data_IF_198252925317
#
_entry.id   IF_198252925317
#
_cell.length_a   1.000
_cell.length_b   1.000
_cell.length_c   1.000
_cell.angle_alpha   90.00
_cell.angle_beta   90.00
_cell.angle_gamma   90.00
#
_symmetry.space_group_name_H-M   'P 1'
#
loop_
_entity.id
_entity.type
_entity.pdbx_description
1 polymer ?
#
# COMPACT_ATOMS: atom_id res chain seq x y z
N UNK A 1 -3.14 16.39 18.37
CA UNK A 1 -2.95 17.75 18.50
C UNK A 1 -3.32 17.69 17.36
N UNK A 2 -4.63 18.57 16.70
CA UNK A 2 -4.68 18.57 15.14
C UNK A 2 -4.33 19.73 14.66
N UNK A 3 -3.90 20.37 13.42
CA UNK A 3 -3.23 21.54 13.54
C UNK A 3 -4.49 22.13 12.25
N UNK A 4 -5.75 21.72 12.30
CA UNK A 4 -6.64 22.13 11.35
C UNK A 4 -7.51 22.90 12.32
N UNK A 5 -7.52 22.60 13.40
CA UNK A 5 -8.19 23.26 14.84
C UNK A 5 -7.58 24.54 15.02
N UNK A 6 -6.56 25.13 14.23
CA UNK A 6 -5.85 26.31 14.93
C UNK A 6 -5.80 27.79 13.70
N UNK A 7 -5.66 28.44 13.98
CA UNK A 7 -5.42 30.01 12.82
C UNK A 7 -3.76 29.94 13.11
N UNK A 8 -3.18 30.23 12.49
CA UNK A 8 -2.31 31.05 11.91
C UNK A 8 -2.32 32.61 11.94
N UNK A 9 -1.23 32.89 13.25
CA UNK A 9 -0.95 34.01 14.11
C UNK A 9 -0.40 35.06 13.04
N UNK A 10 -0.11 36.33 13.11
CA UNK A 10 1.04 37.24 12.37
C UNK A 10 2.47 36.81 12.68
N UNK A 11 2.97 35.70 14.06
CA UNK A 11 4.24 35.40 14.26
C UNK A 11 3.96 34.18 13.97
N UNK A 12 5.02 33.56 13.14
CA UNK A 12 5.56 32.61 12.42
C UNK A 12 5.92 31.60 13.48
N UNK A 13 5.36 30.37 13.36
CA UNK A 13 5.28 29.60 14.50
C UNK A 13 4.49 29.63 15.66
N UNK A 14 3.23 30.64 15.93
CA UNK A 14 2.53 31.31 16.68
C UNK A 14 1.64 30.84 15.78
N UNK A 15 0.01 29.62 16.97
CA UNK A 15 -0.97 29.49 16.90
C UNK A 15 -2.17 29.94 17.69
N UNK A 16 -3.39 30.37 17.21
CA UNK A 16 -4.70 29.68 17.91
C UNK A 16 -5.71 29.38 18.04
N UNK A 17 -6.48 28.61 18.86
CA UNK A 17 -7.40 27.91 18.57
C UNK A 17 -8.54 28.73 17.70
N UNK A 18 -9.45 27.94 17.20
CA UNK A 18 -10.89 28.43 15.82
C UNK A 18 -11.49 28.54 17.25
N UNK A 19 -11.88 27.68 18.27
CA UNK A 19 -12.71 27.41 19.16
C UNK A 19 -12.48 27.76 19.95
N UNK A 20 -13.31 28.59 21.02
CA UNK A 20 -12.69 29.52 21.95
C UNK A 20 -13.73 28.76 23.27
N UNK A 21 -12.23 28.12 24.78
CA UNK A 21 -13.25 27.51 25.65
C UNK A 21 -14.13 28.45 26.33
N UNK A 22 -15.08 27.91 26.91
CA UNK A 22 -15.99 28.71 27.91
C UNK A 22 -15.79 29.22 29.18
N UNK A 23 -14.65 28.52 30.02
CA UNK A 23 -13.96 28.83 31.09
C UNK A 23 -12.09 29.53 30.72
N UNK A 24 -12.00 29.29 29.82
CA UNK A 24 -10.47 29.07 29.79
C UNK A 24 -10.04 30.12 28.46
N UNK A 25 -10.91 30.52 27.25
CA UNK A 25 -10.86 31.51 26.35
C UNK A 25 -10.25 30.36 25.29
N UNK A 26 -9.53 31.10 24.22
CA UNK A 26 -8.70 30.66 22.80
C UNK A 26 -7.70 29.93 23.43
N UNK A 27 -6.74 28.96 22.86
CA UNK A 27 -5.83 28.34 23.48
C UNK A 27 -4.08 28.54 22.45
N UNK A 28 -3.33 28.69 22.83
CA UNK A 28 -2.29 29.76 22.34
C UNK A 28 -0.90 28.69 22.18
N UNK A 29 -0.62 28.13 20.73
CA UNK A 29 0.21 26.88 20.70
C UNK A 29 1.52 27.44 20.13
N UNK A 30 2.66 27.24 20.36
CA UNK A 30 4.21 26.96 19.36
C UNK A 30 4.05 25.65 18.98
N UNK A 31 4.83 26.00 17.92
CA UNK A 31 5.16 25.20 16.76
C UNK A 31 5.88 24.98 15.72
N UNK A 32 7.32 24.95 15.82
CA UNK A 32 8.60 25.18 15.15
C UNK A 32 9.17 23.69 14.51
N UNK A 33 10.51 23.51 13.29
CA UNK A 33 10.74 22.82 13.16
C UNK A 33 12.31 22.81 13.42
N UNK A 34 13.51 22.32 14.05
CA UNK A 34 14.59 22.61 14.44
C UNK A 34 15.61 21.74 14.51
N UNK A 35 16.90 21.40 13.75
CA UNK A 35 17.45 20.40 14.01
C UNK A 35 16.97 19.00 13.34
N UNK A 36 15.94 18.94 12.31
CA UNK A 36 14.83 17.77 12.12
C UNK A 36 14.03 17.51 12.82
N UNK A 37 14.17 18.07 13.85
CA UNK A 37 12.95 17.80 15.07
C UNK A 37 11.90 18.50 15.39
N UNK A 38 10.27 17.99 15.22
CA UNK A 38 9.79 19.54 15.27
C UNK A 38 8.90 19.72 16.59
N UNK A 39 9.09 20.51 17.11
CA UNK A 39 8.59 21.11 18.53
C UNK A 39 7.14 21.86 18.57
N UNK A 40 6.51 21.06 19.30
CA UNK A 40 5.14 21.49 19.92
C UNK A 40 5.01 21.99 21.30
N UNK A 41 4.36 23.13 21.92
CA UNK A 41 4.40 23.42 23.36
C UNK A 41 3.02 24.41 23.41
N UNK A 42 1.47 23.87 24.70
CA UNK A 42 1.00 24.87 24.41
C UNK A 42 1.59 25.96 25.84
N UNK A 43 1.38 26.95 24.96
CA UNK A 43 1.85 28.08 25.49
C UNK A 43 0.92 28.75 26.70
N UNK A 44 -0.58 28.56 26.34
CA UNK A 44 -1.48 28.93 27.42
C UNK A 44 -2.89 29.52 27.33
N UNK A 45 -3.91 30.25 27.63
CA UNK A 45 -5.20 30.16 27.24
C UNK A 45 -5.39 31.97 27.50
N UNK A 46 -6.19 32.65 26.23
CA UNK A 46 -6.68 34.25 26.58
C UNK A 46 -7.32 34.63 28.15
N UNK A 47 -8.08 33.88 28.19
CA UNK A 47 -8.84 34.40 29.67
C UNK A 47 -8.47 33.52 30.39
N UNK A 48 -7.90 32.39 30.93
CA UNK A 48 -7.64 31.74 32.15
C UNK A 48 -6.16 32.25 32.59
N UNK A 49 -5.18 32.34 31.83
CA UNK A 49 -3.67 33.18 31.57
C UNK A 49 -3.80 34.46 31.48
N UNK A 50 -5.01 35.46 31.22
CA UNK A 50 -4.86 36.43 30.84
C UNK A 50 -3.68 37.20 29.54
N UNK A 51 -3.69 35.88 28.40
CA UNK A 51 -2.68 35.92 27.86
C UNK A 51 -3.08 36.59 26.21
N UNK A 52 -2.35 37.93 26.01
CA UNK A 52 -2.14 38.58 24.51
C UNK A 52 -1.84 37.83 23.89
N UNK A 53 -1.83 38.18 22.60
CA UNK A 53 -0.68 37.75 21.42
C UNK A 53 0.40 37.97 21.12
N UNK A 54 0.74 38.99 22.09
CA UNK A 54 2.16 39.18 22.37
C UNK A 54 2.83 38.78 23.27
N UNK A 55 1.77 38.97 24.45
CA UNK A 55 2.29 38.00 25.40
C UNK A 55 2.82 36.29 25.14
N UNK A 56 1.67 35.72 23.98
CA UNK A 56 2.41 34.55 23.43
C UNK A 56 3.41 34.52 22.88
N UNK A 57 3.81 35.47 22.13
CA UNK A 57 4.62 35.36 21.29
C UNK A 57 6.14 35.72 22.01
N UNK A 58 6.14 35.97 23.07
CA UNK A 58 7.05 36.12 24.01
C UNK A 58 7.51 34.65 24.68
N UNK A 59 6.13 34.41 25.08
CA UNK A 59 6.53 32.79 25.31
C UNK A 59 6.85 31.64 24.51
N UNK A 60 6.60 31.90 23.22
CA UNK A 60 7.06 31.06 22.01
C UNK A 60 8.34 31.42 21.99
N UNK A 61 9.13 32.82 21.98
CA UNK A 61 10.67 33.31 21.91
C UNK A 61 11.49 32.58 22.98
N UNK A 62 10.51 32.51 24.13
CA UNK A 62 11.64 32.20 25.60
C UNK A 62 11.41 30.80 25.16
N UNK A 63 10.24 29.68 24.61
CA UNK A 63 10.32 28.57 24.53
C UNK A 63 11.60 28.25 23.16
N UNK A 64 11.55 29.12 22.28
CA UNK A 64 12.46 28.65 21.31
C UNK A 64 13.87 29.05 21.80
N UNK A 65 14.54 29.97 22.76
CA UNK A 65 15.08 30.40 22.92
C UNK A 65 15.77 28.87 24.41
N UNK A 66 15.07 28.74 24.60
CA UNK A 66 15.33 27.09 25.76
C UNK A 66 16.02 26.05 24.82
N UNK A 67 15.12 26.12 23.76
CA UNK A 67 15.72 24.93 22.79
C UNK A 67 17.15 25.42 22.16
N UNK A 68 17.25 26.53 21.63
CA UNK A 68 18.47 27.10 21.68
C UNK A 68 19.81 26.78 22.75
N UNK A 69 18.71 27.61 24.13
CA UNK A 69 20.19 27.51 24.75
C UNK A 69 20.12 26.06 25.75
N UNK A 70 19.62 24.77 25.61
CA UNK A 70 19.60 23.65 25.44
C UNK A 70 20.42 23.21 24.64
N UNK A 71 20.59 23.14 23.01
CA UNK A 71 21.62 23.45 22.40
C UNK A 71 22.80 23.97 22.59
N UNK A 72 23.12 25.41 22.75
CA UNK A 72 24.11 25.79 22.85
C UNK A 72 24.29 25.93 24.66
N UNK A 73 24.27 25.10 25.35
CA UNK A 73 24.26 24.58 26.62
C UNK A 73 25.11 23.32 26.78
N UNK A 74 24.99 22.47 25.48
CA UNK A 74 25.05 21.08 25.05
C UNK A 74 26.37 21.36 24.20
N UNK A 75 26.58 22.12 23.34
CA UNK A 75 27.78 22.64 22.59
C UNK A 75 28.77 23.09 23.80
N UNK A 76 28.52 24.37 24.57
CA UNK A 76 29.35 24.90 25.76
C UNK A 76 29.53 24.03 26.40
N UNK A 77 28.99 22.89 27.20
CA UNK A 77 29.17 21.95 27.80
C UNK A 77 30.59 20.85 26.77
N UNK A 78 30.16 20.79 25.42
CA UNK A 78 31.36 19.91 25.16
C UNK A 78 32.26 20.61 24.41
N UNK A 79 32.52 21.93 24.50
CA UNK A 79 33.32 22.75 24.20
C UNK A 79 34.35 23.43 25.83
N UNK A 80 34.08 23.19 26.49
CA UNK A 80 34.14 23.23 28.29
C UNK A 80 34.74 22.67 28.74
N UNK A 81 34.62 20.97 28.62
CA UNK A 81 34.91 19.75 28.86
C UNK A 81 35.65 19.18 28.26
N UNK A 82 36.81 20.08 27.37
CA UNK A 82 38.13 19.37 26.84
C UNK A 82 38.92 20.57 27.43
N UNK A 83 38.83 21.57 28.58
CA UNK A 83 39.83 22.36 29.57
C UNK A 83 39.86 22.16 31.06
N UNK A 84 38.56 21.53 31.24
CA UNK A 84 39.03 21.56 32.98
C UNK A 84 37.57 20.83 33.19
N UNK A 85 38.09 19.12 33.72
CA UNK A 85 37.04 17.97 33.86
C UNK A 85 38.03 17.27 35.32
N UNK A 86 38.45 18.46 36.34
CA UNK A 86 37.97 17.28 37.41
C UNK A 86 36.63 16.87 37.90
N UNK A 87 36.15 16.09 38.45
CA UNK A 87 35.38 15.63 39.19
C UNK A 87 33.65 15.82 38.68
N UNK A 88 33.37 15.42 37.58
CA UNK A 88 31.79 14.80 37.75
C UNK A 88 31.40 13.74 37.55
N UNK A 89 30.75 12.61 37.92
CA UNK A 89 30.32 11.20 38.00
C UNK A 89 30.64 11.03 36.77
N UNK A 90 31.85 10.01 36.25
CA UNK A 90 32.29 9.44 34.87
C UNK A 90 31.93 8.17 35.01
N UNK A 91 31.38 7.68 36.01
CA UNK A 91 31.02 6.04 36.12
C UNK A 91 29.51 6.18 35.63
N UNK A 92 27.68 6.76 36.09
CA UNK A 92 26.97 6.58 35.21
C UNK A 92 26.71 6.91 33.70
N UNK A 93 27.52 8.03 33.27
CA UNK A 93 27.38 8.56 31.53
C UNK A 93 28.61 7.28 31.31
N UNK A 94 29.68 6.59 31.71
CA UNK A 94 30.17 5.50 31.25
C UNK A 94 29.62 4.61 31.05
N UNK A 95 29.09 4.59 32.44
CA UNK A 95 28.03 3.14 32.17
C UNK A 95 26.31 3.09 31.11
N UNK A 96 26.32 4.05 30.90
CA UNK A 96 25.23 3.91 29.48
C UNK A 96 25.98 4.50 28.29
N UNK A 97 27.00 4.69 27.93
CA UNK A 97 28.01 4.77 27.17
C UNK A 97 28.67 3.16 27.22
N UNK A 98 28.70 2.46 27.58
CA UNK A 98 29.06 1.27 27.70
C UNK A 98 28.22 0.04 27.45
N UNK A 99 26.48 0.56 27.65
CA UNK A 99 25.55 -0.24 27.43
C UNK A 99 25.09 0.26 26.28
N UNK A 100 25.15 1.25 25.49
CA UNK A 100 25.18 1.53 24.25
C UNK A 100 25.94 0.88 23.24
N UNK A 101 27.18 0.91 23.78
CA UNK A 101 28.67 0.25 23.10
C UNK A 101 28.33 -1.50 23.13
N UNK A 102 28.06 -2.07 24.06
CA UNK A 102 27.59 -3.16 24.16
C UNK A 102 26.42 -3.68 23.89
N UNK A 103 25.14 -2.75 23.59
CA UNK A 103 24.34 -3.03 22.26
C UNK A 103 24.22 -3.27 21.01
N UNK A 104 25.32 -1.95 20.53
CA UNK A 104 25.82 -2.23 19.07
C UNK A 104 26.87 -3.45 19.16
N UNK A 105 27.41 -3.44 19.85
CA UNK A 105 28.78 -5.01 19.64
C UNK A 105 27.14 -6.00 20.04
N UNK A 106 26.52 -6.28 20.61
CA UNK A 106 25.44 -7.29 20.21
C UNK A 106 25.08 -7.66 18.82
N UNK A 107 24.19 -6.27 18.50
CA UNK A 107 23.27 -6.09 17.27
C UNK A 107 24.53 -6.07 16.48
N UNK A 108 26.28 -6.05 16.21
CA UNK A 108 27.16 -6.48 15.42
C UNK A 108 27.02 -8.21 15.06
N UNK A 109 27.00 -8.42 16.42
CA UNK A 109 27.31 -9.76 16.68
C UNK A 109 26.04 -10.69 16.43
N UNK A 110 24.60 -10.29 16.22
CA UNK A 110 23.88 -10.79 15.62
C UNK A 110 23.85 -10.26 14.14
N UNK A 111 24.35 -9.57 13.62
CA UNK A 111 23.64 -9.17 12.18
C UNK A 111 25.31 -9.95 11.45
N UNK A 112 26.44 -10.64 11.72
CA UNK A 112 27.61 -10.69 11.53
C UNK A 112 28.06 -9.56 11.10
N UNK A 113 28.98 -9.45 10.20
CA UNK A 113 29.88 -8.55 9.52
C UNK A 113 28.91 -8.19 8.38
N UNK A 114 28.32 -7.02 8.19
CA UNK A 114 27.56 -6.62 6.85
C UNK A 114 28.31 -6.23 5.84
N UNK A 115 29.69 -6.33 6.15
CA UNK A 115 30.77 -6.00 5.05
C UNK A 115 31.03 -7.73 4.30
N UNK A 116 30.69 -8.69 5.14
CA UNK A 116 30.81 -9.83 4.53
C UNK A 116 29.35 -10.40 3.38
N UNK A 117 28.20 -9.49 3.63
CA UNK A 117 27.10 -9.82 2.97
C UNK A 117 27.51 -9.31 1.23
N UNK A 118 27.16 -9.86 0.46
CA UNK A 118 27.20 -9.59 -0.94
C UNK A 118 26.70 -8.12 -1.16
N UNK A 119 27.44 -7.11 -1.89
CA UNK A 119 26.81 -5.80 -1.86
C UNK A 119 25.26 -5.78 -2.52
N UNK A 120 25.41 -6.76 -3.68
CA UNK A 120 24.00 -6.62 -4.11
C UNK A 120 22.72 -7.27 -3.44
N UNK A 121 22.59 -8.43 -2.34
CA UNK A 121 21.88 -8.72 -1.72
C UNK A 121 21.87 -7.57 -0.65
N UNK A 122 22.68 -6.72 -0.23
CA UNK A 122 22.98 -5.72 1.00
C UNK A 122 21.61 -4.52 0.23
N UNK A 123 22.07 -3.67 -1.17
CA UNK A 123 21.22 -2.82 -2.14
C UNK A 123 19.54 -4.05 -2.48
N UNK A 124 19.47 -4.91 -3.10
CA UNK A 124 18.30 -5.31 -2.69
C UNK A 124 17.68 -5.22 -1.36
N UNK A 125 18.21 -5.66 -0.42
CA UNK A 125 17.43 -5.30 0.91
C UNK A 125 17.26 -3.83 1.29
N UNK A 126 18.21 -3.09 1.02
CA UNK A 126 17.86 -1.79 1.41
C UNK A 126 16.67 -1.25 0.54
N UNK A 127 17.01 -1.43 -1.13
CA UNK A 127 15.56 -1.06 -2.11
C UNK A 127 14.51 -1.49 -1.34
N UNK A 128 14.22 -2.68 -1.01
CA UNK A 128 13.08 -3.18 -0.45
C UNK A 128 12.44 -2.00 0.95
N UNK A 129 13.25 -1.30 1.67
CA UNK A 129 13.02 -1.09 2.95
C UNK A 129 12.25 0.60 2.15
N UNK A 130 12.89 0.89 1.16
CA UNK A 130 12.36 2.12 0.57
C UNK A 130 10.93 1.94 -0.02
N UNK A 131 10.49 0.71 -0.86
CA UNK A 131 9.92 0.43 -1.71
C UNK A 131 8.74 0.23 -0.87
N UNK A 132 8.81 -0.50 0.44
CA UNK A 132 7.68 -0.41 1.87
C UNK A 132 7.28 0.65 2.62
N UNK A 133 8.37 1.84 2.51
CA UNK A 133 7.91 3.02 3.52
C UNK A 133 7.19 4.33 2.04
N UNK A 134 7.86 3.94 0.75
CA UNK A 134 6.64 4.76 -0.32
C UNK A 134 5.94 3.81 -0.68
N UNK A 135 5.32 2.92 -0.18
CA UNK A 135 3.60 2.33 0.14
C UNK A 135 2.88 3.50 0.80
N UNK A 136 3.42 3.52 2.55
CA UNK A 136 2.82 3.99 3.45
C UNK A 136 1.70 5.22 3.41
N UNK A 137 2.00 6.25 2.53
CA UNK A 137 1.19 7.32 2.28
C UNK A 137 -0.44 6.39 1.16
N UNK A 138 0.03 5.79 0.19
CA UNK A 138 -1.08 5.15 -0.39
C UNK A 138 -2.13 4.47 0.16
N UNK A 139 -1.41 3.42 1.25
CA UNK A 139 -1.91 2.97 2.39
C UNK A 139 -2.74 3.60 3.49
N UNK A 140 -2.52 4.82 3.57
CA UNK A 140 -3.36 5.79 4.80
C UNK A 140 -4.03 6.40 3.85
N UNK A 141 -3.88 6.09 2.39
CA UNK A 141 -5.03 6.83 1.57
C UNK A 141 -6.19 5.60 1.45
N UNK A 142 -6.01 4.28 1.47
CA UNK A 142 -6.62 3.01 1.58
C UNK A 142 -7.85 3.27 2.78
N UNK A 143 -7.09 3.18 3.82
CA UNK A 143 -7.86 3.54 5.23
C UNK A 143 -8.84 4.43 5.28
N UNK A 144 -8.53 5.58 4.55
CA UNK A 144 -9.40 6.69 4.32
C UNK A 144 -10.98 5.94 3.49
N UNK A 145 -10.50 5.70 2.41
CA UNK A 145 -11.13 5.28 1.37
C UNK A 145 -12.34 3.95 1.86
N UNK A 146 -11.69 2.97 2.47
CA UNK A 146 -12.02 1.67 3.40
C UNK A 146 -13.49 2.43 4.63
N UNK A 147 -13.24 3.74 5.41
CA UNK A 147 -14.04 4.19 6.40
C UNK A 147 -14.72 5.43 5.32
N UNK A 148 -14.65 5.75 4.25
CA UNK A 148 -15.77 6.32 3.38
C UNK A 148 -16.86 5.61 2.84
N UNK A 149 -16.23 3.80 2.96
CA UNK A 149 -17.03 2.83 2.07
C UNK A 149 -17.61 2.17 2.92
N UNK A 150 -17.46 2.65 4.39
CA UNK A 150 -18.62 1.99 5.61
C UNK A 150 -19.17 3.45 5.71
N UNK A 151 -18.95 4.22 5.52
CA UNK A 151 -19.79 5.55 5.94
C UNK A 151 -21.16 5.58 4.77
N UNK A 152 -20.71 5.45 3.51
CA UNK A 152 -21.74 5.28 2.78
C UNK A 152 -22.08 4.07 1.99
N UNK A 153 -22.06 3.19 3.01
CA UNK A 153 -22.76 1.76 2.84
C UNK A 153 -22.64 1.56 1.87
N UNK A 154 -21.29 1.38 0.62
CA UNK A 154 -20.72 1.25 -0.34
C UNK A 154 -20.00 -0.30 -0.79
N UNK A 155 -20.52 -0.82 -1.41
CA UNK A 155 -20.02 -2.65 -2.12
C UNK A 155 -18.52 -2.24 -2.69
N UNK A 156 -17.65 -2.78 -2.53
CA UNK A 156 -16.35 -2.71 -3.10
C UNK A 156 -15.65 -4.51 -3.88
N UNK A 157 -15.97 -4.91 -4.77
CA UNK A 157 -15.10 -5.83 -5.48
C UNK A 157 -14.01 -5.60 -6.27
N UNK A 158 -12.76 -6.06 -5.65
CA UNK A 158 -11.62 -5.78 -6.51
C UNK A 158 -10.87 -7.29 -7.02
N UNK A 159 -10.43 -7.52 -8.24
CA UNK A 159 -10.72 -9.11 -8.87
C UNK A 159 -8.96 -9.23 -9.56
N UNK A 160 -8.00 -10.11 -8.30
CA UNK A 160 -6.76 -9.87 -9.34
C UNK A 160 -6.65 -11.05 -10.55
N UNK A 161 -6.48 -11.13 -11.47
CA UNK A 161 -5.79 -11.71 -12.60
C UNK A 161 -4.78 -11.65 -12.78
N UNK A 162 -4.37 -13.00 -13.55
CA UNK A 162 -3.13 -12.77 -14.22
C UNK A 162 -2.33 -14.03 -14.41
N UNK A 163 -1.37 -14.15 -14.90
CA UNK A 163 -0.37 -15.78 -14.97
C UNK A 163 -0.29 -16.08 -13.96
N UNK A 164 0.24 -17.49 -13.67
CA UNK A 164 1.16 -17.61 -12.22
C UNK A 164 2.50 -16.81 -12.22
N UNK A 165 2.52 -17.22 -10.83
CA UNK A 165 3.86 -15.84 -10.62
C UNK A 165 4.13 -14.58 -11.03
N UNK A 166 2.81 -13.46 -12.00
CA UNK A 166 2.52 -12.44 -11.59
C UNK A 166 2.53 -11.48 -10.72
N UNK A 167 2.65 -11.95 -9.45
CA UNK A 167 2.48 -10.95 -8.45
C UNK A 167 1.12 -10.73 -7.39
N UNK A 168 -0.13 -11.12 -8.09
CA UNK A 168 -1.39 -10.93 -7.68
C UNK A 168 -1.59 -10.95 -5.82
N UNK A 169 -0.85 -12.21 -5.37
CA UNK A 169 -1.20 -12.15 -3.73
C UNK A 169 -0.10 -11.17 -3.25
N UNK A 170 1.34 -11.13 -3.41
CA UNK A 170 2.00 -10.68 -3.09
C UNK A 170 1.66 -8.57 -2.98
N UNK A 171 0.84 -8.39 -4.26
CA UNK A 171 -0.27 -7.19 -3.92
C UNK A 171 -0.94 -7.10 -3.25
N UNK A 172 -2.01 -8.22 -2.96
CA UNK A 172 -3.10 -8.16 -2.10
C UNK A 172 -2.43 -7.85 -0.65
N UNK A 173 -1.42 -8.65 -0.14
CA UNK A 173 -0.83 -8.54 1.07
C UNK A 173 -0.25 -7.20 1.28
N UNK A 174 0.09 -6.80 0.39
CA UNK A 174 0.05 -4.91 0.58
C UNK A 174 -1.03 -4.17 0.81
N UNK A 175 -1.64 -4.46 -0.24
CA UNK A 175 -3.02 -3.68 0.12
C UNK A 175 -3.34 -3.70 1.79
N UNK A 176 -3.81 -4.91 1.88
CA UNK A 176 -4.58 -4.97 3.18
C UNK A 176 -3.85 -4.97 4.12
N UNK A 177 -2.69 -4.56 4.67
CA UNK A 177 -1.76 -4.88 5.25
C UNK A 177 -1.76 -3.91 6.47
N UNK A 178 -2.95 -2.79 6.12
CA UNK A 178 -2.82 -2.27 7.78
C UNK A 178 -4.45 -1.89 7.42
N UNK A 179 -5.07 -2.25 6.64
CA UNK A 179 -6.44 -2.69 6.60
C UNK A 179 -7.74 -2.75 7.63
N UNK A 180 -8.43 -2.20 8.15
CA UNK A 180 -9.26 -2.69 9.25
C UNK A 180 -10.19 -3.95 8.44
N UNK A 181 -9.92 -5.38 9.19
CA UNK A 181 -9.61 -6.63 8.82
C UNK A 181 -11.89 -6.72 8.91
N UNK A 182 -12.51 -6.35 9.45
CA UNK A 182 -13.52 -6.21 9.63
C UNK A 182 -14.70 -5.47 8.60
N UNK A 183 -13.28 -5.11 7.81
CA UNK A 183 -13.99 -4.58 6.59
C UNK A 183 -13.92 -4.65 5.00
N UNK A 184 -12.93 -5.82 5.06
CA UNK A 184 -12.29 -6.31 3.96
C UNK A 184 -12.01 -7.76 4.25
N UNK A 185 -12.48 -8.45 3.06
CA UNK A 185 -12.40 -9.95 2.99
C UNK A 185 -11.25 -10.12 1.73
N UNK A 186 -10.21 -11.28 2.13
CA UNK A 186 -9.55 -11.83 0.80
C UNK A 186 -9.89 -13.15 0.50
N UNK A 187 -10.47 -13.69 -0.93
CA UNK A 187 -11.11 -14.69 -1.31
C UNK A 187 -10.88 -15.35 -2.02
N UNK A 188 -10.28 -16.97 -1.81
CA UNK A 188 -8.73 -17.20 -2.57
C UNK A 188 -9.88 -18.85 -2.61
N UNK A 189 -10.70 -18.74 -3.60
CA UNK A 189 -11.17 -20.58 -3.86
C UNK A 189 -10.06 -21.35 -4.54
N UNK A 190 -10.11 -22.52 -3.88
CA UNK A 190 -9.85 -23.39 -4.11
C UNK A 190 -10.52 -24.32 -5.55
N UNK A 191 -10.00 -25.24 -6.30
CA UNK A 191 -10.46 -26.06 -7.24
C UNK A 191 -12.26 -26.55 -6.64
N UNK A 192 -13.48 -26.43 -7.86
CA UNK A 192 -14.85 -26.57 -7.01
C UNK A 192 -14.73 -28.08 -6.67
N UNK A 193 -15.96 -27.77 -5.28
CA UNK A 193 -16.38 -29.56 -5.20
C UNK A 193 -17.08 -30.16 -6.67
N UNK A 194 -17.37 -31.42 -6.14
CA UNK A 194 -18.75 -32.00 -6.76
C UNK A 194 -19.83 -31.53 -7.01
N UNK A 195 -20.22 -30.87 -5.93
CA UNK A 195 -21.27 -30.09 -5.83
C UNK A 195 -21.38 -28.71 -6.77
N UNK A 196 -20.27 -28.22 -6.62
CA UNK A 196 -20.16 -26.84 -7.43
C UNK A 196 -20.04 -27.23 -8.65
N UNK A 197 -19.34 -28.13 -8.90
CA UNK A 197 -19.31 -28.54 -10.38
C UNK A 197 -20.39 -28.77 -11.39
N UNK A 198 -21.81 -29.14 -10.33
CA UNK A 198 -23.10 -29.40 -10.93
C UNK A 198 -23.82 -28.24 -10.28
N UNK A 199 -23.75 -26.83 -9.75
CA UNK A 199 -23.97 -25.95 -9.77
C UNK A 199 -23.66 -24.80 -10.43
N UNK A 200 -25.03 -23.79 -10.74
CA UNK A 200 -25.06 -22.94 -11.67
C UNK A 200 -23.25 -21.73 -11.16
N UNK A 201 -22.20 -21.50 -12.08
CA UNK A 201 -21.32 -21.16 -11.88
C UNK A 201 -20.60 -20.62 -11.31
N UNK A 202 -21.90 -19.63 -11.35
CA UNK A 202 -21.59 -17.70 -10.53
C UNK A 202 -21.85 -18.22 -8.95
N UNK A 203 -22.55 -19.56 -8.94
CA UNK A 203 -22.91 -19.44 -7.34
C UNK A 203 -22.17 -19.26 -5.96
N UNK A 204 -20.89 -20.28 -6.50
CA UNK A 204 -19.68 -20.19 -5.17
C UNK A 204 -19.05 -19.08 -5.30
N UNK A 205 -19.12 -18.30 -6.10
CA UNK A 205 -18.59 -16.48 -6.16
C UNK A 205 -19.31 -15.87 -5.66
N UNK A 206 -21.06 -15.76 -5.74
CA UNK A 206 -21.95 -15.15 -5.25
C UNK A 206 -22.12 -14.69 -3.69
N UNK A 207 -21.66 -15.87 -2.97
CA UNK A 207 -21.88 -16.28 -1.72
C UNK A 207 -20.53 -15.40 -0.96
N UNK A 208 -19.37 -14.99 -1.74
CA UNK A 208 -18.53 -14.09 -1.11
C UNK A 208 -19.28 -12.62 -1.20
N UNK A 209 -19.63 -12.67 -2.10
CA UNK A 209 -19.85 -10.31 -2.31
C UNK A 209 -19.59 -9.94 -0.85
N UNK A 210 -19.60 -8.44 -0.98
CA UNK A 210 -19.36 -7.62 -0.11
C UNK A 210 -21.30 -7.45 0.12
N UNK A 211 -21.14 -7.23 1.49
CA UNK A 211 -22.73 -6.23 2.17
C UNK A 211 -22.02 -4.71 2.32
N UNK A 212 -23.02 -4.06 2.20
CA UNK A 212 -22.41 -2.36 2.78
C UNK A 212 -21.55 -2.24 3.40
N UNK A 213 -20.53 -1.59 3.05
CA UNK A 213 -19.01 -1.19 3.77
C UNK A 213 -17.90 -1.98 3.79
N UNK A 214 -18.28 -3.53 2.91
CA UNK A 214 -17.15 -3.66 2.59
C UNK A 214 -16.26 -4.00 1.55
N UNK A 215 -14.65 -4.06 1.28
CA UNK A 215 -13.97 -4.63 0.48
C UNK A 215 -13.42 -5.79 0.32
N UNK A 216 -14.38 -6.87 -0.56
CA UNK A 216 -13.95 -8.04 -0.99
C UNK A 216 -12.65 -8.49 -2.14
N UNK A 217 -11.48 -8.42 -1.58
CA UNK A 217 -10.50 -8.83 -2.50
C UNK A 217 -10.10 -10.45 -3.06
N UNK A 218 -10.73 -10.72 -4.40
CA UNK A 218 -10.27 -11.75 -5.01
C UNK A 218 -9.16 -12.33 -5.36
N UNK A 219 -8.23 -13.10 -5.13
CA UNK A 219 -7.11 -13.97 -5.68
C UNK A 219 -7.44 -14.67 -6.85
N UNK A 220 -7.20 -14.67 -7.79
CA UNK A 220 -8.54 -15.27 -9.03
C UNK A 220 -10.01 -14.99 -8.78
N UNK A 221 -11.11 -15.45 -9.86
CA UNK A 221 -12.15 -15.12 -9.36
C UNK A 221 -13.14 -15.96 -10.81
N UNK A 222 -14.11 -15.92 -10.70
CA UNK A 222 -14.97 -16.33 -11.89
C UNK A 222 -14.63 -16.34 -13.39
N UNK A 223 -13.29 -15.30 -13.95
CA UNK A 223 -12.55 -15.60 -14.48
C UNK A 223 -11.60 -16.38 -14.85
N UNK A 224 -11.71 -17.46 -13.74
CA UNK A 224 -10.61 -18.81 -13.94
C UNK A 224 -11.12 -19.44 -15.55
N UNK A 225 -12.49 -19.42 -15.55
CA UNK A 225 -13.51 -19.93 -16.78
C UNK A 225 -13.09 -19.03 -17.99
N UNK A 226 -12.26 -17.88 -17.95
CA UNK A 226 -11.98 -17.61 -19.31
C UNK A 226 -10.50 -18.14 -19.40
N UNK A 227 -9.79 -18.12 -18.25
CA UNK A 227 -8.11 -18.46 -18.77
C UNK A 227 -8.27 -19.57 -18.26
N UNK A 228 -7.67 -20.37 -17.19
CA UNK A 228 -7.17 -21.24 -16.69
C UNK A 228 -8.06 -22.87 -17.08
N UNK A 229 -9.20 -22.25 -16.87
CA UNK A 229 -10.49 -23.69 -17.33
C UNK A 229 -10.45 -24.15 -18.76
N UNK A 230 -10.00 -23.35 -19.70
CA UNK A 230 -10.37 -23.86 -21.00
C UNK A 230 -8.82 -24.14 -21.76
N UNK A 231 -7.79 -23.67 -20.85
CA UNK A 231 -6.38 -24.28 -21.24
C UNK A 231 -5.99 -25.47 -20.65
N UNK A 232 -6.25 -25.98 -19.92
CA UNK A 232 -6.29 -27.30 -19.16
C UNK A 232 -7.53 -28.21 -18.93
N UNK A 233 -8.68 -28.12 -19.92
CA UNK A 233 -10.27 -28.40 -20.23
C UNK A 233 -10.80 -29.28 -19.39
N UNK A 234 -10.60 -27.94 -18.07
CA UNK A 234 -11.36 -27.83 -16.89
C UNK A 234 -13.03 -27.47 -16.95
N UNK A 235 -13.57 -26.93 -18.12
CA UNK A 235 -14.84 -26.83 -18.61
C UNK A 235 -14.88 -27.48 -19.82
N UNK A 236 -16.03 -27.30 -20.43
CA UNK A 236 -16.28 -27.63 -22.09
C UNK A 236 -16.51 -26.90 -22.81
N UNK A 237 -15.68 -26.59 -24.23
CA UNK A 237 -16.11 -25.40 -25.27
C UNK A 237 -17.12 -24.36 -24.82
N UNK A 238 -18.70 -24.94 -24.89
CA UNK A 238 -19.62 -24.67 -24.62
C UNK A 238 -19.99 -24.07 -23.43
N UNK A 239 -19.64 -24.56 -22.07
CA UNK A 239 -19.40 -23.62 -21.04
C UNK A 239 -18.54 -22.46 -20.88
N UNK A 240 -17.42 -22.63 -21.57
CA UNK A 240 -16.66 -21.33 -21.79
C UNK A 240 -17.42 -20.48 -22.43
N UNK A 241 -17.69 -20.43 -23.36
CA UNK A 241 -18.22 -20.07 -24.43
C UNK A 241 -19.59 -18.83 -23.66
N UNK A 242 -20.50 -19.76 -23.18
CA UNK A 242 -21.80 -19.31 -22.55
C UNK A 242 -21.52 -18.00 -21.58
N UNK A 243 -20.01 -18.62 -20.55
CA UNK A 243 -19.76 -17.49 -19.62
C UNK A 243 -18.65 -16.20 -20.22
N UNK A 244 -17.82 -16.03 -21.09
CA UNK A 244 -17.86 -14.90 -22.15
C UNK A 244 -18.47 -14.74 -22.81
N UNK A 245 -19.85 -15.02 -23.02
CA UNK A 245 -20.90 -14.10 -23.43
C UNK A 245 -21.98 -13.19 -22.22
N UNK A 246 -21.77 -14.17 -21.10
CA UNK A 246 -22.36 -13.65 -20.29
C UNK A 246 -22.21 -12.82 -18.83
N UNK A 247 -20.81 -12.80 -19.12
CA UNK A 247 -19.92 -12.05 -17.74
C UNK A 247 -20.19 -10.63 -18.38
N UNK A 248 -20.21 -10.23 -19.06
CA UNK A 248 -20.19 -8.30 -19.07
C UNK A 248 -21.43 -7.78 -18.60
N UNK A 249 -22.45 -8.89 -18.75
CA UNK A 249 -23.97 -8.59 -18.31
C UNK A 249 -24.23 -8.04 -16.76
N UNK A 250 -23.67 -9.60 -16.54
CA UNK A 250 -23.15 -10.06 -15.10
C UNK A 250 -23.21 -8.77 -14.44
N UNK A 251 -21.18 -8.29 -14.65
CA UNK A 251 -20.79 -7.21 -13.71
C UNK A 251 -21.48 -5.66 -14.65
N UNK A 252 -21.93 -5.87 -15.27
CA UNK A 252 -22.70 -4.50 -15.49
C UNK A 252 -24.63 -4.69 -14.59
N UNK A 253 -24.70 -5.47 -14.36
CA UNK A 253 -25.91 -5.34 -13.58
C UNK A 253 -25.31 -5.03 -12.07
N UNK A 254 -24.22 -5.52 -11.46
CA UNK A 254 -23.95 -5.54 -10.38
C UNK A 254 -22.98 -3.90 -10.05
N UNK A 255 -22.69 -3.60 -11.23
CA UNK A 255 -22.07 -1.99 -11.13
C UNK A 255 -23.59 -1.32 -11.39
N UNK A 256 -24.83 -1.12 -11.99
CA UNK A 256 -26.17 -0.43 -11.79
C UNK A 256 -26.40 -1.10 -10.13
N UNK A 257 -26.52 -1.73 -9.87
CA UNK A 257 -26.75 -1.83 -8.24
C UNK A 257 -26.23 -1.40 -7.43
N UNK A 258 -24.63 -0.58 -7.77
CA UNK A 258 -23.78 0.60 -7.11
C UNK A 258 -23.18 -0.25 -6.54
N UNK A 259 -22.21 -1.64 -7.29
CA UNK A 259 -21.17 -2.15 -6.94
C UNK A 259 -20.05 -1.55 -7.56
N UNK A 260 -18.98 -1.25 -6.49
CA UNK A 260 -17.65 -0.53 -7.85
C UNK A 260 -17.15 -1.97 -7.88
N UNK A 261 -16.75 -2.09 -9.27
CA UNK A 261 -15.85 -3.65 -9.56
C UNK A 261 -15.10 -3.24 -10.13
N UNK A 262 -13.87 -3.33 -9.77
CA UNK A 262 -12.33 -3.52 -10.44
C UNK A 262 -11.54 -5.05 -10.48
N UNK A 263 -11.45 -4.59 -11.78
CA UNK A 263 -10.97 -5.74 -12.71
C UNK A 263 -9.17 -5.43 -13.16
N UNK A 264 -8.21 -5.96 -12.07
CA UNK A 264 -6.70 -6.01 -12.32
C UNK A 264 -6.25 -7.05 -13.01
N UNK A 265 -5.28 -6.87 -14.62
CA UNK A 265 -4.78 -7.97 -14.45
C UNK A 265 -3.11 -7.93 -14.54
N UNK A 266 -2.78 -8.64 -13.82
CA UNK A 266 -1.04 -8.85 -13.57
C UNK A 266 -0.15 -9.25 -14.78
N UNK A 267 0.16 -8.86 -15.46
CA UNK A 267 1.02 -9.15 -17.04
C UNK A 267 2.56 -9.39 -16.46
N UNK A 268 2.74 -10.18 -16.64
CA UNK A 268 4.52 -10.17 -16.50
C UNK A 268 5.22 -10.94 -17.79
N UNK A 269 6.61 -10.88 -18.03
CA UNK A 269 7.14 -11.43 -19.32
C UNK A 269 7.21 -12.98 -18.89
N UNK A 270 7.77 -13.96 -20.00
CA UNK A 270 7.74 -15.20 -20.32
C UNK A 270 9.24 -15.13 -19.06
N UNK A 271 10.18 -14.38 -19.74
CA UNK A 271 11.45 -14.51 -18.87
C UNK A 271 11.39 -14.21 -17.50
N UNK A 272 10.42 -13.34 -16.64
CA UNK A 272 10.52 -12.68 -15.51
C UNK A 272 9.51 -14.15 -14.47
N UNK A 273 8.45 -14.43 -15.54
CA UNK A 273 7.57 -15.60 -15.03
C UNK A 273 8.76 -16.44 -14.42
N UNK A 274 9.70 -17.14 -15.98
CA UNK A 274 10.40 -18.43 -15.26
C UNK A 274 11.69 -18.33 -14.43
N UNK A 275 12.21 -16.64 -14.37
CA UNK A 275 13.18 -16.31 -13.24
C UNK A 275 12.19 -16.67 -11.67
N UNK A 276 10.78 -15.94 -11.59
CA UNK A 276 10.31 -16.42 -10.36
C UNK A 276 9.87 -17.82 -10.30
N UNK A 277 9.66 -18.80 -10.95
CA UNK A 277 9.78 -19.95 -10.99
C UNK A 277 10.83 -20.53 -10.26
N UNK A 278 12.04 -20.48 -10.96
CA UNK A 278 13.30 -20.98 -10.68
C UNK A 278 13.31 -20.13 -9.24
N UNK A 279 13.24 -18.79 -9.03
CA UNK A 279 13.47 -18.75 -7.51
C UNK A 279 12.46 -19.84 -6.36
N UNK A 280 11.42 -19.95 -6.74
CA UNK A 280 10.20 -20.92 -5.85
C UNK A 280 10.85 -22.13 -5.40
N UNK A 281 11.55 -22.60 -6.73
CA UNK A 281 12.06 -24.27 -6.58
C UNK A 281 13.12 -23.85 -5.75
N UNK A 282 14.32 -22.87 -5.28
CA UNK A 282 15.06 -22.94 -4.77
C UNK A 282 15.23 -22.43 -3.47
N UNK A 283 13.58 -21.97 -2.91
CA UNK A 283 13.22 -21.26 -1.96
C UNK A 283 12.37 -21.82 -1.07
N UNK A 284 12.92 -21.96 0.01
CA UNK A 284 12.36 -23.45 0.75
C UNK A 284 10.75 -22.58 1.36
N UNK A 285 10.62 -21.28 1.43
CA UNK A 285 9.76 -20.40 2.12
C UNK A 285 8.33 -19.93 0.83
N UNK A 286 8.70 -20.33 -0.16
CA UNK A 286 7.93 -20.38 -1.29
C UNK A 286 7.63 -21.44 -2.07
N UNK A 287 8.25 -23.08 -2.05
CA UNK A 287 8.43 -23.85 -2.51
C UNK A 287 6.63 -24.47 -2.89
N UNK A 288 5.60 -24.13 -1.54
CA UNK A 288 5.00 -24.30 -1.57
C UNK A 288 3.71 -23.28 -2.52
N UNK A 289 4.50 -22.67 -3.22
CA UNK A 289 3.45 -21.91 -4.01
C UNK A 289 3.76 -22.53 -5.63
N UNK A 290 4.42 -23.80 -5.48
CA UNK A 290 5.08 -24.59 -6.90
C UNK A 290 3.71 -25.59 -6.90
N UNK A 291 3.07 -25.51 -7.87
CA UNK A 291 2.21 -26.99 -8.59
C UNK A 291 2.85 -27.10 -9.72
N UNK A 292 2.38 -28.86 -10.58
CA UNK A 292 2.53 -29.23 -11.42
C UNK A 292 2.29 -28.53 -12.54
N UNK A 293 1.19 -28.06 -12.33
CA UNK A 293 0.39 -27.16 -13.42
C UNK A 293 1.38 -25.95 -13.83
N UNK A 294 1.25 -25.79 -12.70
CA UNK A 294 2.56 -24.38 -13.15
C UNK A 294 3.86 -24.68 -13.82
N UNK A 295 4.32 -25.90 -14.04
CA UNK A 295 5.40 -26.45 -14.86
C UNK A 295 4.62 -26.39 -16.54
N UNK A 296 3.52 -26.79 -16.46
CA UNK A 296 2.92 -27.10 -17.36
C UNK A 296 2.52 -25.61 -17.96
N UNK A 297 2.25 -24.94 -17.43
CA UNK A 297 1.77 -23.13 -18.00
C UNK A 297 3.01 -22.52 -18.68
N UNK A 298 4.45 -23.12 -18.28
CA UNK A 298 5.35 -22.27 -19.01
C UNK A 298 5.72 -22.50 -20.82
N UNK A 299 5.11 -24.06 -20.51
CA UNK A 299 4.73 -24.29 -21.92
C UNK A 299 3.36 -24.33 -22.64
N UNK A 300 2.02 -24.07 -22.33
CA UNK A 300 1.63 -23.43 -22.53
C UNK A 300 1.14 -21.88 -22.71
N UNK A 301 2.38 -21.43 -22.79
CA UNK A 301 2.63 -19.85 -22.55
C UNK A 301 1.64 -18.94 -23.80
N UNK A 302 2.08 -19.53 -24.98
CA UNK A 302 0.57 -19.39 -26.15
C UNK A 302 -0.60 -19.60 -26.07
N UNK A 303 -1.33 -20.84 -25.72
CA UNK A 303 -2.15 -20.65 -25.62
C UNK A 303 -3.03 -19.90 -24.28
N UNK A 304 -1.91 -19.57 -23.44
CA UNK A 304 -2.56 -18.53 -22.09
C UNK A 304 -2.45 -17.20 -23.05
N UNK A 305 -1.54 -16.96 -23.82
CA UNK A 305 -1.58 -15.76 -24.45
C UNK A 305 -2.60 -15.09 -25.64
N UNK A 306 -3.65 -16.32 -25.88
CA UNK A 306 -4.78 -16.42 -26.56
C UNK A 306 -5.64 -16.00 -25.98
N UNK A 307 -6.14 -16.74 -24.98
CA UNK A 307 -7.11 -17.21 -23.81
C UNK A 307 -6.64 -15.31 -23.16
N UNK A 308 -5.90 -14.51 -22.91
CA UNK A 308 -6.06 -13.51 -22.32
C UNK A 308 -6.71 -12.65 -23.15
N UNK A 309 -6.09 -12.63 -24.43
CA UNK A 309 -6.12 -11.57 -25.74
C UNK A 309 -7.71 -11.93 -25.61
N UNK A 310 -8.34 -13.09 -26.01
CA UNK A 310 -9.67 -13.26 -25.78
C UNK A 310 -10.70 -12.31 -24.81
N UNK A 311 -10.28 -13.04 -23.99
CA UNK A 311 -10.81 -12.39 -22.49
C UNK A 311 -10.85 -10.92 -22.93
N UNK A 312 -9.46 -10.39 -22.93
CA UNK A 312 -9.59 -8.97 -22.53
C UNK A 312 -10.60 -8.26 -23.90
N UNK A 313 -10.87 -8.20 -24.74
CA UNK A 313 -11.17 -8.14 -25.84
C UNK A 313 -13.14 -7.95 -25.67
N UNK A 314 -13.19 -9.14 -25.06
CA UNK A 314 -14.83 -9.49 -25.18
C UNK A 314 -15.48 -8.97 -23.83
N UNK A 315 -14.32 -8.84 -22.80
CA UNK A 315 -14.71 -8.54 -21.46
C UNK A 315 -14.46 -7.27 -21.38
N UNK A 316 -14.01 -6.37 -21.48
CA UNK A 316 -13.72 -4.98 -21.48
C UNK A 316 -14.80 -4.20 -21.19
N UNK A 317 -15.35 -3.02 -20.53
CA UNK A 317 -16.29 -2.52 -20.32
C UNK A 317 -15.93 -1.44 -20.15
N UNK A 318 -17.11 -0.10 -20.57
CA UNK A 318 -17.02 1.12 -19.48
C UNK A 318 -17.53 0.92 -18.52
N UNK A 319 -18.30 0.60 -17.72
CA UNK A 319 -18.69 0.00 -16.24
C UNK A 319 -17.75 -0.27 -15.57
N UNK A 320 -16.98 -1.06 -16.23
CA UNK A 320 -16.05 -2.34 -15.41
C UNK A 320 -14.76 -2.81 -16.23
N UNK A 321 -13.94 -1.78 -16.53
CA UNK A 321 -13.14 -1.52 -17.09
C UNK A 321 -11.96 -2.50 -16.97
N UNK A 322 -11.04 -3.29 -17.53
CA UNK A 322 -9.82 -3.88 -17.26
C UNK A 322 -8.58 -3.35 -17.05
N UNK A 323 -7.93 -3.09 -16.14
CA UNK A 323 -6.45 -2.47 -15.56
C UNK A 323 -5.20 -3.31 -16.44
N UNK A 324 -4.59 -3.28 -16.85
CA UNK A 324 -3.58 -4.41 -17.17
C UNK A 324 -2.47 -3.56 -15.91
N UNK A 325 -1.83 -4.37 -15.44
CA UNK A 325 -0.68 -4.21 -14.45
C UNK A 325 0.29 -4.83 -14.84
N UNK A 326 1.42 -4.36 -15.77
CA UNK A 326 2.99 -4.71 -16.12
C UNK A 326 3.79 -4.93 -14.92
N UNK A 327 3.72 -6.19 -14.30
CA UNK A 327 4.28 -6.60 -13.21
C UNK A 327 5.70 -6.96 -12.67
N UNK A 328 6.66 -6.98 -13.73
CA UNK A 328 7.73 -7.28 -14.26
C UNK A 328 8.81 -6.87 -12.32
N UNK A 329 8.48 -5.32 -12.76
CA UNK A 329 8.43 -4.64 -11.26
C UNK A 329 7.26 -4.85 -10.10
N UNK A 330 7.58 -5.70 -9.07
CA UNK A 330 6.72 -6.05 -8.10
C UNK A 330 6.84 -4.49 -7.43
N UNK A 331 7.28 -3.45 -7.10
CA UNK A 331 6.74 -2.46 -6.26
C UNK A 331 6.10 -1.70 -7.25
N UNK A 332 6.86 -1.18 -8.11
CA UNK A 332 6.03 -0.52 -9.17
C UNK A 332 4.26 -0.80 -9.75
N UNK A 333 4.13 -1.86 -9.84
CA UNK A 333 2.83 -2.77 -9.88
C UNK A 333 1.83 -3.22 -8.26
N UNK A 334 2.45 -2.66 -7.12
CA UNK A 334 1.96 -2.71 -6.59
C UNK A 334 1.22 -1.00 -6.20
N UNK A 335 2.29 0.00 -5.92
CA UNK A 335 1.73 1.41 -6.42
C UNK A 335 0.95 1.40 -7.24
N UNK A 336 0.55 1.02 -8.35
CA UNK A 336 -0.04 1.28 -9.77
C UNK A 336 -1.58 0.75 -9.11
N UNK A 337 -1.52 -0.53 -8.71
CA UNK A 337 -2.56 -1.31 -8.31
C UNK A 337 -3.16 -0.72 -7.41
N UNK A 338 -2.39 -0.14 -6.13
CA UNK A 338 -2.92 1.09 -5.07
C UNK A 338 -3.60 2.15 -6.06
N UNK A 339 -3.11 3.14 -6.81
CA UNK A 339 -3.58 4.07 -7.61
C UNK A 339 -4.80 4.02 -8.09
N UNK A 340 -5.07 2.95 -9.37
CA UNK A 340 -6.07 2.34 -9.79
C UNK A 340 -7.02 2.30 -8.58
N UNK A 341 -6.88 1.25 -7.46
CA UNK A 341 -8.27 1.25 -6.67
C UNK A 341 -8.22 2.63 -5.67
N UNK A 342 -7.48 3.24 -5.33
CA UNK A 342 -7.80 4.94 -4.77
C UNK A 342 -8.77 5.71 -6.01
N UNK A 343 -7.92 5.36 -7.31
CA UNK A 343 -8.30 6.38 -8.30
C UNK A 343 -10.45 5.95 -8.29
N UNK A 344 -10.74 5.25 -7.98
CA UNK A 344 -11.91 4.10 -8.73
C UNK A 344 -13.20 4.75 -7.81
N UNK A 345 -12.90 5.97 -6.78
CA UNK A 345 -13.81 6.47 -5.74
C UNK A 345 -13.06 8.02 -5.04
N UNK A 346 -14.01 9.11 -5.44
CA UNK A 346 -14.08 10.47 -5.07
C UNK A 346 -14.16 10.38 -3.61
N UNK A 347 -12.91 9.99 -2.60
CA UNK A 347 -13.54 9.54 -0.81
C UNK A 347 -12.85 10.78 -0.15
N UNK A 348 -13.62 11.19 0.91
CA UNK A 348 -13.21 12.63 1.78
C UNK A 348 -11.34 12.42 2.30
N UNK A 349 -11.02 13.14 2.29
CA UNK A 349 -9.98 13.62 2.94
C UNK A 349 -8.87 13.51 2.17
N UNK A 350 -8.86 13.02 1.07
CA UNK A 350 -7.88 12.56 -0.06
C UNK A 350 -6.60 13.71 0.51
N UNK A 351 -5.22 13.16 0.32
CA UNK A 351 -4.03 14.20 -0.07
C UNK A 351 -3.53 14.06 -1.18
N UNK A 352 -4.40 15.16 -1.54
CA UNK A 352 -3.84 15.17 -3.28
C UNK A 352 -2.45 15.70 -3.54
N UNK A 353 -1.79 16.05 -2.26
CA UNK A 353 0.13 16.04 -2.52
C UNK A 353 0.30 14.71 -2.74
N UNK A 354 -0.11 13.18 -3.03
CA UNK A 354 0.08 12.44 -3.03
C UNK A 354 0.05 12.17 -4.58
N UNK A 355 0.68 11.78 -5.63
CA UNK A 355 0.78 11.16 -7.01
C UNK A 355 -0.17 9.96 -7.45
N UNK A 356 -1.49 10.45 -7.90
CA UNK A 356 -2.35 9.30 -8.28
C UNK A 356 -2.37 9.04 -9.54
N UNK A 357 -1.49 9.83 -10.70
CA UNK A 357 -1.95 9.61 -12.22
C UNK A 357 -0.80 8.43 -12.29
N UNK A 358 -1.38 7.69 -13.34
CA UNK A 358 -1.68 6.30 -13.80
C UNK A 358 -0.23 6.51 -14.73
N UNK A 359 0.90 5.52 -14.14
CA UNK A 359 2.01 5.33 -15.06
C UNK A 359 1.45 4.55 -16.22
N UNK A 360 1.63 5.48 -17.41
CA UNK A 360 1.32 4.18 -18.65
C UNK A 360 1.94 3.34 -19.31
N UNK A 361 3.14 3.48 -18.63
CA UNK A 361 4.54 1.79 -18.68
C UNK A 361 3.76 0.89 -18.02
N UNK A 362 3.30 1.59 -16.74
CA UNK A 362 2.98 0.38 -16.04
C UNK A 362 1.14 0.24 -15.77
N UNK A 363 0.89 1.16 -15.94
CA UNK A 363 -0.95 0.81 -16.08
C UNK A 363 -1.24 0.86 -17.77
N UNK A 364 -1.56 -0.15 -18.33
CA UNK A 364 -1.69 -0.04 -19.43
C UNK A 364 -3.37 -0.36 -19.87
N UNK A 365 -3.22 0.21 -21.03
CA UNK A 365 -5.13 0.55 -21.58
C UNK A 365 -5.24 -1.09 -21.91
N UNK A 366 -6.33 -1.74 -21.88
CA UNK A 366 -7.04 -2.71 -22.82
C UNK A 366 -6.46 -2.86 -24.28
N UNK A 367 -6.69 -1.53 -25.13
CA UNK A 367 -6.39 -0.94 -26.69
C UNK A 367 -4.92 -1.46 -26.77
N UNK A 368 -4.28 -0.47 -26.24
CA UNK A 368 -2.55 -0.99 -26.36
C UNK A 368 -1.81 -2.45 -25.92
N UNK A 369 -3.07 -2.85 -24.74
CA UNK A 369 -2.10 -3.99 -24.84
C UNK A 369 -2.69 -5.11 -26.09
N UNK A 370 -4.44 -5.13 -26.35
CA UNK A 370 -4.60 -5.70 -27.30
C UNK A 370 -3.66 -5.46 -29.23
N UNK A 371 -3.31 -4.16 -28.88
CA UNK A 371 -2.12 -3.70 -30.16
C UNK A 371 -1.16 -4.27 -29.95
N UNK A 372 -0.84 -4.61 -28.56
CA UNK A 372 0.97 -5.05 -28.66
C UNK A 372 1.02 -6.69 -28.82
N UNK A 373 -0.41 -7.24 -28.37
CA UNK A 373 -0.35 -8.94 -28.29
C UNK A 373 -0.33 -9.20 -29.85
N UNK A 374 -0.99 -8.04 -30.84
CA UNK A 374 -1.16 -8.13 -32.41
C UNK A 374 0.32 -7.92 -32.90
N UNK A 375 0.61 -7.40 -32.40
CA UNK A 375 2.50 -7.14 -33.12
C UNK A 375 3.58 -8.12 -32.77
N UNK A 376 3.66 -8.68 -31.66
CA UNK A 376 4.74 -9.67 -31.04
C UNK A 376 3.91 -11.16 -30.85
N UNK A 377 4.03 -11.83 -31.77
CA UNK A 377 3.91 -13.52 -31.14
C UNK A 377 5.02 -13.74 -29.98
N UNK A 378 5.73 -12.94 -29.63
CA UNK A 378 6.68 -13.31 -28.15
C UNK A 378 6.00 -11.80 -27.33
N UNK A 379 4.51 -12.76 -26.38
CA UNK A 379 3.83 -12.28 -25.47
C UNK A 379 3.79 -13.46 -24.77
#
# INVERSE_FOLDING_TARGET
MNLSDFDITSYSGLYISKVSHPKFGKKYIARFQYDKKRYVKVLGYEKRDKLTLDGANRLMENFKDSILKDVKQNIKITQKATKDNSSVNKNSFSEEIKKLKEENEFFKSILKNYKSIQPEILEEGIQKIYDLQELKPYQIELIKLQDWLEKENKRMIIIFEGRDASGKGGAIRRITRYMNNKHYRVVALGKPTETQRNQWFMQKYIEHFPTGGEIVLFDRSWYNRAMVEPVFGFCTPEEHEIFMEDIVNFEQDLVRQGMILIKLYFSVSKEEQKRRFDRRINDPLRQWKFSEVDMQAQDLWDEFSEKKYEMLRRTTSRSAPWHIVRSDNKHLSRIEALKIILNSVDYDGRNYALNFEPNEEVNISVQKELLQMRKTKDY
#
